data_IF_413414831680
#
_entry.id   IF_413414831680
#
_cell.length_a   1.000
_cell.length_b   1.000
_cell.length_c   1.000
_cell.angle_alpha   90.00
_cell.angle_beta   90.00
_cell.angle_gamma   90.00
#
_symmetry.space_group_name_H-M   'P 1'
#
loop_
_entity.id
_entity.type
_entity.pdbx_description
1 polymer ?
#
# COMPACT_ATOMS: atom_id res chain seq x y z
N UNK A 1 21.79 -6.81 20.96
CA UNK A 1 20.85 -6.21 19.67
C UNK A 1 20.43 -5.05 19.54
N UNK A 2 21.17 -3.96 19.13
CA UNK A 2 20.76 -2.35 19.69
C UNK A 2 19.13 -2.23 19.09
N UNK A 3 18.27 -1.58 19.51
CA UNK A 3 17.12 -0.93 19.27
C UNK A 3 17.59 -0.50 17.41
N UNK A 4 17.11 -0.96 16.50
CA UNK A 4 16.56 -0.02 15.13
C UNK A 4 16.72 1.33 15.37
N UNK A 5 17.83 2.29 14.45
CA UNK A 5 17.64 3.64 14.45
C UNK A 5 16.47 4.08 13.78
N UNK A 6 16.54 5.33 14.44
CA UNK A 6 15.34 6.29 14.20
C UNK A 6 14.61 6.12 12.45
N UNK A 7 13.95 5.48 12.28
CA UNK A 7 13.47 5.11 10.87
C UNK A 7 13.20 6.53 10.43
N UNK A 8 13.95 7.36 8.74
CA UNK A 8 13.34 8.09 8.66
C UNK A 8 12.04 8.25 7.83
N UNK A 9 11.01 9.66 7.85
CA UNK A 9 9.85 9.36 7.25
C UNK A 9 9.75 8.83 5.74
N UNK A 10 10.69 8.72 4.86
CA UNK A 10 10.24 8.01 3.61
C UNK A 10 11.08 6.67 3.97
N UNK A 11 10.90 6.42 4.75
CA UNK A 11 11.83 4.37 4.92
C UNK A 11 10.63 3.75 4.70
N UNK A 12 10.45 2.65 3.83
CA UNK A 12 9.48 1.42 3.23
C UNK A 12 9.05 1.08 4.89
N UNK A 13 9.98 0.52 5.62
CA UNK A 13 9.87 0.07 7.16
C UNK A 13 8.79 1.04 7.45
N UNK A 14 8.68 2.25 7.79
CA UNK A 14 7.49 3.06 8.48
C UNK A 14 6.44 2.97 7.80
N UNK A 15 6.18 2.87 6.52
CA UNK A 15 5.03 2.56 5.81
C UNK A 15 4.06 0.91 6.10
N UNK A 16 5.06 0.02 6.81
CA UNK A 16 4.64 -0.72 7.04
C UNK A 16 4.31 -1.06 8.75
N UNK A 17 2.87 -1.37 9.06
CA UNK A 17 2.39 -1.31 10.36
C UNK A 17 3.42 -2.70 11.10
N UNK A 18 4.13 -2.39 11.86
CA UNK A 18 5.33 -3.45 12.27
C UNK A 18 4.38 -4.73 13.21
N UNK A 19 3.10 -4.82 13.12
CA UNK A 19 2.04 -5.31 13.77
C UNK A 19 1.01 -4.68 13.86
N UNK A 20 -0.50 -5.12 12.88
CA UNK A 20 -1.09 -4.01 12.62
C UNK A 20 -2.41 -4.06 13.53
N UNK A 21 -3.08 -2.75 13.60
CA UNK A 21 -3.81 -2.43 14.58
C UNK A 21 -4.57 -1.90 13.63
N UNK A 22 -4.39 -2.07 12.01
CA UNK A 22 -5.33 -1.98 10.86
C UNK A 22 -6.01 -3.25 10.61
N UNK A 23 -5.60 -4.15 11.30
CA UNK A 23 -6.20 -5.37 10.67
C UNK A 23 -7.91 -5.37 11.90
N UNK A 24 -7.59 -4.73 13.15
CA UNK A 24 -8.28 -4.42 13.75
C UNK A 24 -10.11 -3.84 13.45
N UNK A 25 -10.08 -3.34 12.31
CA UNK A 25 -10.78 -2.17 11.62
C UNK A 25 -11.59 -3.32 10.98
N UNK A 26 -12.71 -3.67 11.67
CA UNK A 26 -14.04 -4.33 10.48
C UNK A 26 -14.00 -4.46 8.97
N UNK A 27 -14.69 -5.68 8.27
CA UNK A 27 -14.07 -5.78 6.97
C UNK A 27 -14.97 -4.75 6.11
N UNK A 28 -16.12 -4.79 6.71
CA UNK A 28 -17.49 -4.19 5.99
C UNK A 28 -16.70 -1.96 6.31
N UNK A 29 -15.86 -1.85 6.55
CA UNK A 29 -15.39 -0.61 6.92
C UNK A 29 -14.99 -0.14 5.61
N UNK A 30 -15.86 1.29 5.21
CA UNK A 30 -15.90 1.86 4.11
C UNK A 30 -14.38 2.74 3.87
N UNK A 31 -13.81 2.35 2.90
CA UNK A 31 -12.41 3.25 2.40
C UNK A 31 -12.33 4.33 1.36
N UNK A 32 -12.79 5.52 1.36
CA UNK A 32 -12.31 6.79 0.51
C UNK A 32 -10.91 6.90 0.06
N UNK A 33 -10.54 6.76 -1.27
CA UNK A 33 -9.40 6.79 -1.81
C UNK A 33 -9.39 8.07 -1.84
N UNK A 34 -7.99 9.11 -2.25
CA UNK A 34 -7.51 9.90 -2.38
C UNK A 34 -7.32 10.19 -3.16
N UNK A 35 -6.64 9.32 -4.29
CA UNK A 35 -6.96 9.33 -5.87
C UNK A 35 -6.73 7.89 -6.11
N UNK A 36 -7.73 7.86 -7.27
CA UNK A 36 -7.63 6.89 -8.23
C UNK A 36 -6.80 7.77 -9.59
N UNK A 37 -5.69 6.73 -9.84
CA UNK A 37 -5.08 6.51 -11.13
C UNK A 37 -5.55 5.76 -12.50
N UNK A 38 -6.59 5.31 -11.79
CA UNK A 38 -7.52 4.28 -13.45
C UNK A 38 -6.22 3.44 -13.46
N UNK A 39 -6.63 1.77 -13.18
CA UNK A 39 -6.40 0.80 -14.16
C UNK A 39 -5.92 0.58 -14.65
N UNK A 40 -5.12 0.33 -15.62
CA UNK A 40 -5.24 -0.37 -17.17
C UNK A 40 -6.70 -1.36 -17.33
N UNK A 41 -7.25 -1.09 -18.18
CA UNK A 41 -8.68 -1.97 -18.44
C UNK A 41 -9.32 -1.95 -17.75
N UNK A 42 -9.56 -0.79 -16.86
CA UNK A 42 -10.69 -0.17 -16.16
C UNK A 42 -11.56 1.13 -16.75
N UNK A 43 -12.74 0.82 -16.99
CA UNK A 43 -13.22 2.09 -17.58
C UNK A 43 -14.00 3.02 -16.77
N UNK A 44 -13.87 2.70 -15.52
CA UNK A 44 -14.87 3.96 -14.44
C UNK A 44 -13.26 4.07 -13.42
N UNK A 45 -13.32 5.13 -12.88
CA UNK A 45 -13.03 5.25 -11.40
C UNK A 45 -13.53 4.90 -10.49
N UNK A 46 -13.01 4.74 -9.38
CA UNK A 46 -13.36 3.72 -8.33
C UNK A 46 -12.29 4.17 -7.07
N UNK A 47 -13.17 5.37 -5.94
CA UNK A 47 -12.71 6.02 -4.92
C UNK A 47 -13.34 5.35 -3.76
N UNK A 48 -13.78 4.56 -3.42
CA UNK A 48 -14.72 3.93 -2.36
C UNK A 48 -14.22 1.96 -2.42
N UNK A 49 -13.80 1.88 -1.29
CA UNK A 49 -13.63 0.72 -1.34
C UNK A 49 -13.72 0.00 0.26
N UNK A 50 -13.43 -1.47 0.55
CA UNK A 50 -13.54 -1.86 1.72
C UNK A 50 -12.23 -2.38 2.58
N UNK A 51 -12.19 -2.39 3.99
CA UNK A 51 -10.92 -3.04 4.23
C UNK A 51 -11.03 -4.24 4.33
N UNK A 52 -12.23 -4.83 3.96
CA UNK A 52 -12.28 -6.47 3.26
C UNK A 52 -11.65 -6.75 2.18
N UNK A 53 -12.22 -5.56 1.17
CA UNK A 53 -11.48 -6.03 -0.17
C UNK A 53 -9.76 -5.84 -0.41
N UNK A 54 -9.92 -4.72 0.37
CA UNK A 54 -8.21 -4.31 0.24
C UNK A 54 -7.11 -5.39 0.66
N UNK A 55 -7.50 -6.12 2.19
CA UNK A 55 -6.70 -7.29 2.56
C UNK A 55 -6.62 -8.39 1.58
N UNK A 56 -7.71 -8.09 0.73
CA UNK A 56 -8.17 -9.55 -0.15
C UNK A 56 -7.33 -9.48 -1.27
N UNK A 57 -7.53 -8.29 -1.90
CA UNK A 57 -7.44 -7.79 -3.39
C UNK A 57 -6.10 -6.86 -3.54
N UNK A 58 -5.55 -6.14 -2.53
CA UNK A 58 -4.80 -4.78 -2.59
C UNK A 58 -3.39 -5.93 -3.44
N UNK A 59 -3.01 -5.02 -4.56
CA UNK A 59 -1.75 -5.64 -5.25
C UNK A 59 -0.28 -5.52 -4.45
N UNK A 60 -0.09 -4.95 -3.23
CA UNK A 60 1.09 -4.69 -2.85
C UNK A 60 0.75 -4.97 -1.32
N UNK A 61 -0.85 -5.25 -0.62
CA UNK A 61 -0.36 -4.72 0.86
C UNK A 61 -1.80 -6.02 1.25
N UNK A 62 -1.96 -6.88 0.28
CA UNK A 62 -2.83 -7.89 0.96
C UNK A 62 -2.51 -8.95 2.06
N UNK A 63 -3.38 -9.94 2.71
CA UNK A 63 -3.09 -10.53 3.84
C UNK A 63 -2.05 -11.65 3.70
N UNK A 64 -1.27 -11.98 2.29
CA UNK A 64 -0.17 -12.57 2.14
C UNK A 64 1.45 -12.14 1.63
N UNK A 65 1.42 -10.81 1.51
CA UNK A 65 2.07 -9.99 1.46
C UNK A 65 3.14 -10.04 3.14
N UNK A 66 4.35 -10.29 2.74
CA UNK A 66 5.25 -10.17 4.45
C UNK A 66 5.84 -8.63 4.34
N UNK A 67 6.14 -8.29 5.59
CA UNK A 67 6.96 -6.91 5.49
C UNK A 67 8.04 -7.08 5.03
N UNK A 68 8.98 -8.17 4.49
CA UNK A 68 10.00 -8.04 3.53
C UNK A 68 9.76 -7.30 2.04
N UNK A 69 8.83 -8.59 2.00
CA UNK A 69 8.39 -8.61 0.61
C UNK A 69 7.64 -6.70 0.24
N UNK A 70 6.86 -6.38 0.79
CA UNK A 70 6.43 -5.02 0.55
C UNK A 70 7.70 -3.83 0.62
N UNK A 71 8.81 -4.06 1.75
CA UNK A 71 9.47 -3.00 1.77
C UNK A 71 10.57 -3.26 0.09
N UNK A 72 11.03 -4.38 -0.10
CA UNK A 72 11.51 -4.80 -1.10
C UNK A 72 11.01 -4.47 -2.19
N UNK A 73 9.90 -4.50 -2.76
CA UNK A 73 8.80 -4.10 -3.73
C UNK A 73 8.76 -2.31 -3.78
N UNK A 74 8.93 -1.82 -2.73
CA UNK A 74 8.84 -0.36 -2.45
C UNK A 74 10.11 -0.01 -2.58
N UNK A 75 11.06 -0.29 -1.84
CA UNK A 75 12.22 0.06 -2.42
C UNK A 75 13.46 0.18 -3.60
N UNK A 76 12.87 -0.71 -4.58
CA UNK A 76 12.94 -1.34 -5.62
C UNK A 76 11.97 -0.30 -6.82
N UNK A 77 10.65 0.13 -6.56
CA UNK A 77 9.69 0.84 -6.85
C UNK A 77 10.19 2.56 -6.81
N UNK A 78 11.03 2.86 -5.87
CA UNK A 78 10.66 4.30 -5.68
C UNK A 78 12.23 4.16 -5.59
N UNK A 79 13.35 3.88 -6.07
CA UNK A 79 14.75 3.64 -7.16
C UNK A 79 14.12 4.25 -8.68
N UNK A 80 12.93 3.56 -8.65
CA UNK A 80 12.91 3.63 -10.59
C UNK A 80 12.25 4.95 -10.77
N UNK A 81 10.97 5.38 -9.94
CA UNK A 81 10.12 6.23 -9.75
C UNK A 81 11.20 7.60 -9.63
N UNK A 82 12.27 7.87 -9.40
CA UNK A 82 13.21 9.30 -8.56
C UNK A 82 12.33 9.98 -7.91
N UNK A 83 12.90 10.74 -6.97
CA UNK A 83 12.36 11.59 -5.71
C UNK A 83 11.13 12.53 -6.36
N UNK A 84 11.14 12.49 -7.52
CA UNK A 84 9.80 13.03 -7.96
C UNK A 84 8.76 11.99 -8.69
N UNK A 85 8.38 11.28 -8.06
CA UNK A 85 7.64 9.68 -8.55
C UNK A 85 6.10 10.02 -8.50
N UNK A 86 5.52 10.49 -10.30
CA UNK A 86 3.84 10.80 -9.81
C UNK A 86 3.73 9.44 -9.64
N UNK A 87 2.83 9.54 -8.49
CA UNK A 87 2.27 8.53 -8.09
C UNK A 87 1.35 7.69 -8.68
N UNK A 88 1.33 7.47 -10.33
CA UNK A 88 0.84 7.00 -11.17
C UNK A 88 0.29 5.55 -11.22
N UNK A 89 1.13 5.15 -10.61
CA UNK A 89 1.12 3.07 -10.82
C UNK A 89 0.49 2.75 -9.88
N UNK A 90 0.61 2.94 -9.26
CA UNK A 90 0.09 2.26 -7.18
C UNK A 90 -1.15 2.81 -7.25
N UNK A 91 -2.13 3.01 -8.30
CA UNK A 91 -3.67 3.20 -8.43
C UNK A 91 -3.86 1.50 -7.39
N UNK A 92 -4.79 1.58 -6.34
CA UNK A 92 -4.95 0.29 -5.74
C UNK A 92 -5.74 -0.70 -7.04
N UNK A 93 -4.58 -1.39 -7.47
CA UNK A 93 -5.39 -2.19 -8.48
C UNK A 93 -6.88 -2.95 -8.47
N UNK A 94 -8.17 -3.31 -7.62
CA UNK A 94 -8.93 -4.06 -7.48
C UNK A 94 -8.90 -5.11 -8.99
N UNK A 95 -8.66 -6.57 -9.36
CA UNK A 95 -8.96 -6.95 -10.45
C UNK A 95 -10.43 -7.69 -9.85
#
# INVERSE_FOLDING_TARGET
MAPPEPTSPGDARTLVPLDPPSYATPHDTHVFLCHDYKAPGREDYVWETTIGAEKARNVHIHEDVTETEFVAMREAGDAIAGRRARCSRAGIHFR
#
